data_IF_148232564772
#
_entry.id   IF_148232564772
#
_cell.length_a   1.000
_cell.length_b   1.000
_cell.length_c   1.000
_cell.angle_alpha   90.00
_cell.angle_beta   90.00
_cell.angle_gamma   90.00
#
_symmetry.space_group_name_H-M   'P 1'
#
loop_
_entity.id
_entity.type
_entity.pdbx_description
1 polymer ?
#
# COMPACT_ATOMS: atom_id res chain seq x y z
N UNK A 1 -33.23 -6.96 -7.87
CA UNK A 1 -32.24 -6.89 -8.62
C UNK A 1 -31.40 -5.72 -7.63
N UNK A 2 -30.50 -5.42 -7.34
CA UNK A 2 -29.64 -4.43 -6.33
C UNK A 2 -29.68 -3.18 -7.12
N UNK A 3 -30.16 -2.02 -6.69
CA UNK A 3 -30.21 -0.55 -7.42
C UNK A 3 -28.55 -0.29 -7.78
N UNK A 4 -28.23 0.22 -8.71
CA UNK A 4 -27.25 0.54 -9.29
C UNK A 4 -26.94 2.04 -8.50
N UNK A 5 -25.65 1.74 -7.76
CA UNK A 5 -25.09 3.28 -6.84
C UNK A 5 -23.98 3.93 -7.62
N UNK A 6 -24.61 4.97 -8.39
CA UNK A 6 -24.01 6.03 -9.48
C UNK A 6 -23.43 6.68 -8.98
N UNK A 7 -22.82 7.19 -6.92
CA UNK A 7 -21.48 7.79 -6.61
C UNK A 7 -20.67 7.01 -6.35
N UNK A 8 -20.68 5.27 -6.18
CA UNK A 8 -20.05 4.41 -5.99
C UNK A 8 -19.42 4.46 -7.29
N UNK A 9 -20.48 4.47 -8.48
CA UNK A 9 -19.39 4.02 -9.84
C UNK A 9 -18.62 5.37 -10.10
N UNK A 10 -19.21 6.31 -9.89
CA UNK A 10 -18.32 7.77 -10.51
C UNK A 10 -16.95 7.58 -9.49
N UNK A 11 -16.93 7.38 -8.25
CA UNK A 11 -15.88 7.50 -7.65
C UNK A 11 -14.93 6.10 -7.59
N UNK A 12 -15.30 5.36 -8.17
CA UNK A 12 -14.83 4.34 -8.80
C UNK A 12 -13.77 4.34 -10.10
N UNK A 13 -14.16 5.09 -11.01
CA UNK A 13 -14.45 5.64 -12.83
C UNK A 13 -13.19 6.65 -12.37
N UNK A 14 -13.44 7.43 -11.04
CA UNK A 14 -12.59 9.24 -11.57
C UNK A 14 -11.68 9.39 -10.11
N UNK A 15 -11.50 7.98 -9.40
CA UNK A 15 -10.38 7.78 -8.59
C UNK A 15 -9.12 7.92 -8.49
N UNK A 16 -8.05 8.68 -8.12
CA UNK A 16 -6.34 8.49 -8.93
C UNK A 16 -5.97 8.61 -7.49
N UNK A 17 -4.49 7.40 -7.81
CA UNK A 17 -3.27 7.67 -7.04
C UNK A 17 -2.62 9.26 -6.81
N UNK A 18 -2.24 9.93 -5.43
CA UNK A 18 -1.38 11.10 -5.58
C UNK A 18 -0.10 10.50 -5.21
N UNK A 19 0.91 11.27 -5.69
CA UNK A 19 2.01 10.89 -5.70
C UNK A 19 2.43 11.34 -4.46
N UNK A 20 3.22 10.30 -3.87
CA UNK A 20 3.66 10.46 -2.59
C UNK A 20 4.27 11.44 -1.87
N UNK A 21 5.23 12.25 -2.59
CA UNK A 21 5.83 13.71 -2.32
C UNK A 21 5.11 14.48 -2.21
N UNK A 22 4.02 15.00 -2.66
CA UNK A 22 2.79 15.69 -2.49
C UNK A 22 1.86 15.36 -1.29
N UNK A 23 2.02 14.49 -0.52
CA UNK A 23 0.96 14.39 0.81
C UNK A 23 1.65 14.81 2.04
N UNK A 24 1.15 15.97 2.60
CA UNK A 24 1.80 16.05 3.87
C UNK A 24 0.51 15.95 4.73
N UNK A 25 1.27 16.71 6.13
CA UNK A 25 0.25 16.78 7.13
C UNK A 25 -1.05 17.91 6.96
N UNK A 26 -1.89 17.42 7.16
CA UNK A 26 -2.61 16.81 8.15
C UNK A 26 -2.46 15.04 7.67
N UNK A 27 -2.47 14.26 8.52
CA UNK A 27 -2.53 12.91 8.19
C UNK A 27 -4.04 12.56 8.80
N UNK A 28 -4.84 11.53 8.62
CA UNK A 28 -5.48 10.96 9.43
C UNK A 28 -5.45 10.55 10.81
N UNK A 29 -6.59 10.87 12.03
CA UNK A 29 -6.23 10.58 13.28
C UNK A 29 -6.53 9.47 13.37
N UNK A 30 -6.15 8.68 14.52
CA UNK A 30 -6.68 7.27 14.52
C UNK A 30 -7.56 6.80 14.46
N UNK A 31 -8.52 7.38 15.23
CA UNK A 31 -9.88 6.94 14.55
C UNK A 31 -10.48 6.83 13.02
N UNK A 32 -10.09 8.20 12.60
CA UNK A 32 -10.50 8.01 11.39
C UNK A 32 -9.32 6.88 10.41
N UNK A 33 -8.26 6.80 10.54
CA UNK A 33 -7.13 5.56 10.09
C UNK A 33 -7.66 4.03 10.23
N UNK A 34 -8.04 3.77 11.79
CA UNK A 34 -9.12 3.01 11.96
C UNK A 34 -10.26 2.50 11.35
N UNK A 35 -11.64 3.41 10.74
CA UNK A 35 -12.18 3.52 9.76
C UNK A 35 -11.68 3.22 8.48
N UNK A 36 -10.88 3.48 8.15
CA UNK A 36 -9.78 3.58 6.85
C UNK A 36 -9.39 1.92 6.47
N UNK A 37 -9.13 1.84 7.49
CA UNK A 37 -8.54 -0.18 7.85
C UNK A 37 -9.47 -1.04 7.96
N UNK A 38 -10.79 -0.42 8.63
CA UNK A 38 -11.66 -1.41 8.88
C UNK A 38 -12.66 -1.90 7.42
N UNK A 39 -12.12 -0.28 6.43
CA UNK A 39 -12.63 -0.89 5.13
C UNK A 39 -12.23 -1.12 4.58
N UNK A 40 -10.98 -1.61 4.38
CA UNK A 40 -9.88 -2.56 3.74
C UNK A 40 -9.76 -3.98 4.52
N UNK A 41 -10.01 -3.87 5.27
CA UNK A 41 -9.95 -5.65 5.86
C UNK A 41 -11.56 -6.31 5.63
N UNK A 42 -12.32 -5.25 4.52
CA UNK A 42 -13.75 -6.15 4.05
C UNK A 42 -13.50 -7.00 3.33
N UNK A 43 -11.82 -7.14 2.11
CA UNK A 43 -11.34 -7.73 1.53
C UNK A 43 -11.38 -9.15 1.40
N UNK A 44 -12.50 -9.40 0.27
CA UNK A 44 -12.31 -11.26 -0.32
C UNK A 44 -11.10 -11.83 0.46
N UNK A 45 -10.75 -13.17 0.97
CA UNK A 45 -10.47 -13.81 2.01
C UNK A 45 -11.22 -15.46 1.51
N UNK A 46 -10.46 -16.07 1.29
CA UNK A 46 -10.82 -17.81 1.04
C UNK A 46 -10.68 -18.69 2.28
N UNK A 47 -11.52 -18.98 2.72
CA UNK A 47 -11.25 -19.72 3.78
C UNK A 47 -11.21 -18.98 5.34
N UNK A 48 -11.51 -17.74 5.08
CA UNK A 48 -11.22 -16.55 6.66
C UNK A 48 -9.96 -17.07 7.11
N UNK A 49 -8.68 -16.88 6.00
CA UNK A 49 -7.12 -17.38 6.63
C UNK A 49 -6.79 -15.93 7.00
N UNK A 50 -7.20 -15.16 6.92
CA UNK A 50 -7.07 -13.03 7.15
C UNK A 50 -5.50 -13.34 7.05
N UNK A 51 -4.30 -13.71 5.94
CA UNK A 51 -3.51 -13.90 5.14
C UNK A 51 -2.49 -12.04 5.22
N UNK A 52 -3.11 -11.67 6.26
CA UNK A 52 -2.38 -10.07 6.33
C UNK A 52 -2.64 -9.29 8.11
N UNK A 53 -1.78 -8.52 7.61
CA UNK A 53 -2.23 -7.31 8.77
C UNK A 53 -1.91 -6.26 8.88
N UNK A 54 -1.15 -5.22 9.36
CA UNK A 54 -1.57 -3.64 9.03
C UNK A 54 -0.44 -3.45 9.84
N UNK A 55 0.87 -2.70 9.77
CA UNK A 55 1.81 -1.93 10.24
C UNK A 55 1.72 -0.78 10.35
N UNK A 56 1.43 0.46 11.18
CA UNK A 56 1.12 1.91 11.24
C UNK A 56 2.63 2.35 11.45
N UNK A 57 3.28 3.22 10.54
CA UNK A 57 4.20 3.51 10.50
C UNK A 57 4.01 5.18 10.29
N UNK A 58 4.42 6.06 11.36
CA UNK A 58 4.35 7.65 11.44
C UNK A 58 5.74 7.92 11.21
N UNK A 59 5.77 9.27 11.16
CA UNK A 59 6.85 10.22 10.46
C UNK A 59 8.30 10.02 11.11
N UNK A 60 8.27 9.37 12.69
CA UNK A 60 9.69 9.29 13.63
C UNK A 60 10.08 7.62 12.63
N UNK A 61 9.03 7.03 12.46
CA UNK A 61 9.69 5.19 12.10
C UNK A 61 9.73 5.51 10.36
N UNK A 62 9.38 6.05 9.91
CA UNK A 62 9.49 6.44 8.49
C UNK A 62 11.16 6.66 8.44
N UNK A 63 10.95 7.93 8.90
CA UNK A 63 12.87 8.39 8.88
C UNK A 63 13.84 7.78 9.40
N UNK A 64 13.51 6.94 10.82
CA UNK A 64 14.56 5.20 10.53
C UNK A 64 14.57 4.51 9.57
N UNK A 65 13.74 4.05 8.73
CA UNK A 65 13.66 2.96 7.79
C UNK A 65 14.44 4.22 6.86
N UNK A 66 14.32 5.19 6.07
CA UNK A 66 15.27 5.80 5.80
C UNK A 66 16.93 6.01 5.92
N UNK A 67 16.83 6.04 6.75
CA UNK A 67 18.26 5.47 7.56
C UNK A 67 19.18 3.86 7.81
N UNK A 68 17.91 3.09 7.54
CA UNK A 68 18.37 1.91 7.50
C UNK A 68 18.28 1.45 6.08
N UNK A 69 17.72 1.72 5.29
CA UNK A 69 17.49 1.97 3.74
C UNK A 69 18.97 2.71 3.24
N UNK A 70 19.45 3.28 3.98
CA UNK A 70 20.68 4.15 3.38
C UNK A 70 22.16 3.41 4.17
N UNK A 71 22.01 2.79 4.68
CA UNK A 71 22.72 1.72 5.62
C UNK A 71 23.09 0.69 4.67
N UNK A 72 21.68 -0.30 4.48
CA UNK A 72 21.37 -1.64 3.59
C UNK A 72 22.64 -1.49 1.90
N UNK A 73 21.48 -0.48 1.57
CA UNK A 73 21.99 0.38 -0.14
C UNK A 73 23.31 0.38 0.05
N UNK A 74 24.35 0.85 0.70
CA UNK A 74 25.96 0.77 0.77
C UNK A 74 26.26 -0.27 1.09
N UNK A 75 26.01 -1.33 1.71
CA UNK A 75 26.33 -2.97 1.98
C UNK A 75 25.97 -3.10 0.80
N UNK A 76 25.20 -3.47 0.44
CA UNK A 76 24.46 -4.23 -1.45
C UNK A 76 25.07 -3.19 -2.23
N UNK A 77 25.95 -2.72 -2.20
CA UNK A 77 26.14 -1.92 -3.91
C UNK A 77 25.05 -1.08 -4.32
N UNK A 78 24.31 -0.72 -3.67
CA UNK A 78 23.08 -0.25 -4.70
C UNK A 78 23.48 1.07 -5.39
N UNK A 79 22.89 0.67 -6.27
CA UNK A 79 23.09 2.25 -7.08
C UNK A 79 22.74 3.78 -6.61
N UNK A 80 23.72 4.88 -5.94
CA UNK A 80 23.60 5.89 -4.75
C UNK A 80 22.17 6.43 -5.47
N UNK A 81 21.43 6.47 -6.44
CA UNK A 81 20.23 7.44 -7.47
C UNK A 81 18.92 6.92 -6.87
N UNK A 82 19.63 4.92 -6.25
CA UNK A 82 18.23 3.91 -6.08
C UNK A 82 17.98 4.07 -4.29
N UNK A 83 19.57 4.44 -3.55
CA UNK A 83 19.43 4.47 -2.10
C UNK A 83 18.82 5.61 -1.93
N UNK A 84 19.12 7.31 -2.25
CA UNK A 84 18.61 8.43 -2.35
C UNK A 84 16.95 8.27 -2.62
N UNK A 85 16.49 7.70 -3.57
CA UNK A 85 15.29 7.83 -3.86
C UNK A 85 14.37 7.29 -2.75
N UNK A 86 14.70 5.85 -2.67
CA UNK A 86 14.01 5.49 -1.04
C UNK A 86 14.03 5.99 -0.17
N UNK A 87 15.21 6.31 0.34
CA UNK A 87 15.21 7.44 1.86
C UNK A 87 14.67 8.21 1.37
N UNK A 88 15.01 9.56 0.19
CA UNK A 88 13.78 10.40 0.46
C UNK A 88 12.75 10.07 0.55
N UNK A 89 11.63 8.88 -0.39
CA UNK A 89 10.33 8.53 -0.08
C UNK A 89 10.02 8.18 1.14
N UNK A 90 10.68 7.44 2.25
CA UNK A 90 10.49 7.21 3.55
C UNK A 90 10.35 8.24 4.24
N UNK A 91 11.40 9.18 4.30
CA UNK A 91 11.85 10.58 4.88
C UNK A 91 10.70 11.64 4.86
N UNK A 92 10.42 11.31 3.59
CA UNK A 92 9.17 12.13 2.55
C UNK A 92 7.87 12.50 3.68
N UNK A 93 7.69 10.74 3.88
CA UNK A 93 6.13 10.14 4.67
C UNK A 93 6.34 10.88 5.50
N UNK A 94 4.55 11.26 5.66
CA UNK A 94 4.30 11.52 7.38
C UNK A 94 3.58 10.74 8.18
N UNK A 95 3.08 9.57 7.06
CA UNK A 95 2.08 8.53 7.52
C UNK A 95 2.02 7.19 6.23
N UNK A 96 2.59 6.33 6.69
CA UNK A 96 2.12 5.00 5.58
C UNK A 96 1.53 3.95 6.60
N UNK A 97 1.38 3.00 5.96
CA UNK A 97 0.05 1.96 6.44
C UNK A 97 1.26 0.37 5.43
N UNK A 98 1.95 -0.02 5.98
CA UNK A 98 2.30 -1.49 5.13
C UNK A 98 1.84 -2.25 5.92
N UNK A 99 1.13 -2.71 4.54
CA UNK A 99 0.01 -4.31 4.50
C UNK A 99 0.93 -5.55 4.13
N UNK A 100 0.88 -6.12 4.98
CA UNK A 100 1.56 -7.66 5.39
C UNK A 100 1.28 -8.60 4.80
N UNK A 101 1.50 -9.08 3.66
CA UNK A 101 0.99 -10.87 3.93
C UNK A 101 1.77 -11.39 4.58
N UNK A 102 0.69 -12.39 5.36
CA UNK A 102 1.11 -13.25 6.10
C UNK A 102 0.70 -14.65 5.39
N UNK A 103 1.49 -15.43 5.69
CA UNK A 103 1.19 -16.43 4.60
C UNK A 103 0.83 -17.64 5.64
N UNK A 104 -0.25 -18.07 5.33
CA UNK A 104 -1.39 -19.40 6.43
C UNK A 104 -0.82 -20.29 5.84
N UNK A 105 -0.11 -21.50 6.58
CA UNK A 105 -0.66 -23.15 6.37
C UNK A 105 -2.28 -23.37 5.79
N UNK A 106 -2.49 -24.02 4.71
CA UNK A 106 -3.64 -24.49 4.44
C UNK A 106 -3.29 -25.47 3.33
N UNK A 107 -3.93 -26.39 3.42
CA UNK A 107 -3.97 -27.53 2.57
C UNK A 107 -4.89 -27.77 1.43
N UNK A 108 -5.76 -26.86 1.36
CA UNK A 108 -6.71 -26.35 0.28
C UNK A 108 -6.87 -25.32 0.10
N UNK A 109 -6.25 -24.08 0.63
CA UNK A 109 -6.47 -22.57 -0.19
C UNK A 109 -4.45 -22.56 -0.53
N UNK A 110 -4.31 -22.26 -1.63
CA UNK A 110 -3.32 -21.80 -2.20
C UNK A 110 -2.38 -20.53 -1.85
N UNK A 111 -1.35 -20.82 -1.98
CA UNK A 111 -0.56 -19.64 -1.75
C UNK A 111 -0.82 -18.55 -2.55
N UNK A 112 -1.17 -18.71 -3.85
CA UNK A 112 -1.19 -17.19 -4.39
C UNK A 112 -2.43 -16.56 -4.30
N UNK A 113 -3.43 -17.57 -3.67
CA UNK A 113 -4.95 -17.00 -3.29
C UNK A 113 -4.61 -16.08 -2.27
N UNK A 114 -3.79 -16.27 -1.22
CA UNK A 114 -3.55 -15.29 -0.19
C UNK A 114 -3.01 -14.20 -0.46
N UNK A 115 -1.89 -14.44 -1.23
CA UNK A 115 -1.29 -13.06 -2.29
C UNK A 115 -1.85 -11.84 -2.84
N UNK A 116 -3.02 -12.80 -3.38
CA UNK A 116 -4.12 -11.70 -4.50
C UNK A 116 -4.79 -11.29 -2.98
N UNK A 117 -5.09 -11.87 -2.19
CA UNK A 117 -6.18 -11.55 -0.94
C UNK A 117 -5.30 -9.92 -0.69
N UNK A 118 -4.29 -10.15 0.00
CA UNK A 118 -3.04 -9.15 0.36
C UNK A 118 -2.77 -7.92 -0.61
N UNK A 119 -3.03 -8.55 -2.10
CA UNK A 119 -2.74 -6.90 -2.72
C UNK A 119 -3.84 -5.94 -3.12
N UNK A 120 -5.71 -6.95 -2.77
CA UNK A 120 -6.71 -6.67 -2.67
C UNK A 120 -6.81 -5.64 -1.10
N UNK A 121 -6.27 -6.28 -0.25
CA UNK A 121 -6.90 -5.30 0.65
C UNK A 121 -5.61 -3.87 0.55
N UNK A 122 -4.50 -3.74 -0.38
CA UNK A 122 -3.80 -2.67 -0.35
C UNK A 122 -4.41 -1.61 -1.41
N UNK A 123 -5.57 -2.17 -2.52
CA UNK A 123 -6.62 -1.53 -3.70
C UNK A 123 -7.59 -1.25 -2.32
N UNK A 124 -8.45 -1.85 -1.46
CA UNK A 124 -9.04 -1.41 -0.97
C UNK A 124 -8.98 -0.41 0.24
N UNK A 125 -7.66 -0.38 0.46
CA UNK A 125 -7.08 0.82 1.51
C UNK A 125 -7.31 2.19 1.15
N UNK A 126 -6.72 2.18 -0.19
CA UNK A 126 -6.27 2.82 -0.98
C UNK A 126 -7.57 3.72 -1.68
N UNK A 127 -8.63 2.93 -1.90
CA UNK A 127 -10.02 3.35 -2.49
C UNK A 127 -10.65 4.14 -0.98
N UNK A 128 -10.47 3.50 0.33
CA UNK A 128 -10.88 4.24 1.62
C UNK A 128 -10.44 5.29 1.79
N UNK A 129 -8.68 5.66 1.70
CA UNK A 129 -8.78 6.32 2.28
C UNK A 129 -8.87 7.82 1.20
N UNK A 130 -9.13 7.84 -0.15
CA UNK A 130 -9.75 8.75 -1.48
C UNK A 130 -11.42 8.86 -1.37
N UNK A 131 -11.48 8.20 -0.76
CA UNK A 131 -13.00 8.04 -0.22
C UNK A 131 -13.51 8.65 0.64
N UNK A 132 -12.75 8.56 2.16
CA UNK A 132 -12.88 10.02 2.87
C UNK A 132 -11.82 11.12 2.84
N UNK A 133 -11.64 11.24 1.58
CA UNK A 133 -10.92 12.97 1.28
C UNK A 133 -9.17 12.60 1.20
N UNK A 134 -8.66 11.65 1.43
CA UNK A 134 -7.66 11.42 2.03
C UNK A 134 -6.56 11.55 0.62
N UNK A 135 -5.59 12.10 0.14
CA UNK A 135 -4.34 11.14 -0.74
C UNK A 135 -3.94 10.06 -0.41
N UNK A 136 -3.62 9.09 -1.14
CA UNK A 136 -2.71 8.04 -0.81
C UNK A 136 -2.30 7.69 -2.06
N UNK A 137 -1.67 7.04 -1.86
CA UNK A 137 0.05 6.60 -2.74
C UNK A 137 0.21 4.53 -2.35
N UNK A 138 0.15 3.98 -3.41
CA UNK A 138 0.76 2.28 -3.08
C UNK A 138 1.95 2.63 -3.92
N UNK A 139 3.34 2.34 -2.82
CA UNK A 139 4.47 2.33 -3.46
C UNK A 139 4.88 0.92 -2.76
N UNK A 140 5.78 0.34 -3.59
CA UNK A 140 6.80 -0.32 -3.77
C UNK A 140 8.33 -0.26 -3.65
N UNK A 141 9.55 -0.69 -3.64
CA UNK A 141 10.68 -0.41 -3.89
C UNK A 141 11.98 -1.45 -3.64
N UNK A 142 12.78 -1.74 -4.23
CA UNK A 142 14.00 -2.47 -3.79
C UNK A 142 14.04 -3.29 -2.13
N UNK A 143 13.78 -1.76 -1.37
CA UNK A 143 14.28 -2.40 0.16
C UNK A 143 13.07 -2.84 0.77
N UNK A 144 11.65 -3.05 -0.03
CA UNK A 144 10.59 -4.30 0.65
C UNK A 144 10.63 -5.33 0.30
N UNK A 145 11.39 -5.67 -0.33
CA UNK A 145 11.90 -6.74 -0.72
C UNK A 145 13.60 -7.72 -0.15
N UNK A 146 14.10 -6.21 0.36
CA UNK A 146 15.32 -6.62 0.73
C UNK A 146 15.08 -7.36 2.43
N UNK A 147 16.04 -8.48 2.90
CA UNK A 147 15.60 -9.68 4.07
C UNK A 147 16.18 -8.52 5.54
N UNK A 148 16.70 -7.79 5.18
CA UNK A 148 17.35 -7.25 6.50
C UNK A 148 16.46 -5.81 6.83
N UNK A 149 16.21 -5.41 5.74
CA UNK A 149 14.69 -4.00 5.72
C UNK A 149 13.51 -4.68 6.61
N UNK A 150 13.26 -5.68 5.69
CA UNK A 150 11.76 -6.39 6.19
C UNK A 150 11.57 -6.90 7.99
N UNK A 151 13.24 -7.29 8.27
CA UNK A 151 13.26 -8.06 9.17
C UNK A 151 13.71 -7.25 10.60
N UNK A 152 14.72 -6.20 10.52
CA UNK A 152 15.28 -5.50 11.09
C UNK A 152 14.68 -4.21 11.00
N UNK A 153 14.00 -3.50 10.22
CA UNK A 153 13.04 -2.33 10.22
C UNK A 153 11.56 -2.59 10.39
N UNK A 154 10.55 -3.93 9.82
CA UNK A 154 9.67 -3.90 10.10
C UNK A 154 9.26 -4.85 11.36
N UNK A 155 10.32 -5.79 11.49
CA UNK A 155 10.22 -6.71 12.48
C UNK A 155 8.98 -8.23 11.78
N UNK A 156 9.11 -8.19 10.66
CA UNK A 156 8.72 -9.09 9.98
C UNK A 156 9.32 -10.57 10.15
N UNK A 157 8.37 -11.73 10.02
CA UNK A 157 8.96 -13.31 10.51
C UNK A 157 8.75 -14.01 9.28
N UNK A 158 9.36 -14.97 8.86
CA UNK A 158 9.90 -15.53 7.64
C UNK A 158 8.81 -15.64 6.96
N UNK A 159 7.39 -16.12 7.12
CA UNK A 159 5.95 -15.93 6.49
C UNK A 159 5.07 -15.05 6.20
N UNK A 160 6.16 -13.50 6.23
CA UNK A 160 5.36 -12.42 6.18
C UNK A 160 6.42 -11.38 5.04
N UNK A 161 5.75 -10.83 4.22
CA UNK A 161 6.41 -9.98 3.09
C UNK A 161 5.21 -9.05 3.23
N UNK A 162 6.00 -7.65 2.62
CA UNK A 162 5.23 -6.35 2.23
C UNK A 162 4.37 -6.64 0.73
N UNK A 163 3.36 -6.52 0.90
CA UNK A 163 2.27 -6.33 -0.03
C UNK A 163 2.26 -5.10 -1.04
N UNK A 164 2.12 -4.21 0.24
CA UNK A 164 2.77 -2.72 -0.30
C UNK A 164 2.90 -1.74 1.08
N UNK A 165 3.60 -0.27 0.64
CA UNK A 165 3.38 1.02 1.40
C UNK A 165 2.29 1.90 0.99
N UNK A 166 1.16 2.20 1.67
CA UNK A 166 0.35 2.53 1.69
C UNK A 166 0.39 3.88 2.30
N UNK A 167 0.76 5.06 1.52
CA UNK A 167 0.82 6.57 1.88
C UNK A 167 -0.29 7.06 2.33
N UNK A 168 -0.76 8.39 2.81
CA UNK A 168 -1.44 8.45 3.28
C UNK A 168 -1.34 9.60 3.27
N UNK A 169 -2.00 10.81 3.38
CA UNK A 169 -2.41 12.36 3.96
C UNK A 169 -2.68 13.40 2.87
N UNK A 170 -2.55 14.70 3.54
CA UNK A 170 -3.68 16.15 2.40
C UNK A 170 -2.61 16.14 1.32
N UNK A 171 -3.68 15.98 0.06
CA UNK A 171 -2.56 16.16 -1.47
C UNK A 171 -2.42 17.63 -1.30
N UNK A 172 -0.79 17.84 -1.81
CA UNK A 172 -0.99 18.88 -2.40
C UNK A 172 -1.35 19.99 -3.51
N UNK A 173 -1.54 18.42 -4.63
CA UNK A 173 -1.65 18.64 -6.04
C UNK A 173 -3.00 18.09 -6.01
N UNK A 174 -3.39 18.27 -7.73
CA UNK A 174 -4.48 17.21 -8.41
C UNK A 174 -3.83 16.79 -9.43
N UNK A 175 -2.90 15.16 -9.54
CA UNK A 175 -2.29 15.19 -10.60
C UNK A 175 -3.20 14.84 -11.57
N UNK A 176 -2.33 15.26 -12.95
CA UNK A 176 -3.27 15.16 -14.34
C UNK A 176 -3.97 13.43 -14.81
N UNK A 177 -4.51 13.72 -15.41
CA UNK A 177 -5.37 12.18 -16.11
C UNK A 177 -4.51 11.24 -16.52
N UNK A 178 -4.52 10.23 -16.32
CA UNK A 178 -3.33 9.29 -16.73
C UNK A 178 -4.05 8.22 -17.89
N UNK A 179 -3.55 7.99 -19.01
CA UNK A 179 -4.37 6.62 -20.03
C UNK A 179 -4.45 6.02 -19.19
N UNK A 180 -5.95 5.42 -20.15
CA UNK A 180 -6.38 4.15 -19.42
C UNK A 180 -6.35 2.91 -20.44
N UNK A 181 -5.87 1.97 -20.07
CA UNK A 181 -5.64 0.85 -21.03
C UNK A 181 -7.06 0.85 -21.79
N UNK A 182 -6.94 0.50 -23.28
CA UNK A 182 -8.10 0.04 -24.32
C UNK A 182 -8.43 -1.10 -23.92
N UNK A 183 -9.83 -1.42 -24.04
CA UNK A 183 -10.50 -2.26 -23.18
C UNK A 183 -10.74 -3.51 -24.30
N UNK A 184 -10.67 -3.19 -25.74
CA UNK A 184 -10.49 -3.67 -26.86
C UNK A 184 -9.41 -4.72 -27.01
N UNK A 185 -8.05 -4.33 -26.59
CA UNK A 185 -7.32 -5.06 -26.51
C UNK A 185 -6.77 -6.29 -25.14
N UNK A 186 -7.52 -5.74 -23.94
CA UNK A 186 -7.40 -6.56 -22.62
C UNK A 186 -9.04 -6.92 -22.56
N UNK A 187 -9.48 -7.34 -23.51
CA UNK A 187 -11.35 -7.84 -22.73
C UNK A 187 -11.26 -8.78 -24.02
N UNK A 188 -11.42 -10.51 -23.83
CA UNK A 188 -11.55 -11.39 -24.86
C UNK A 188 -13.41 -11.73 -24.38
N UNK A 189 -14.57 -11.77 -25.63
CA UNK A 189 -15.47 -12.08 -25.19
C UNK A 189 -15.86 -13.71 -25.68
N UNK A 190 -16.37 -14.42 -25.00
CA UNK A 190 -16.36 -15.74 -25.17
C UNK A 190 -17.60 -16.38 -25.38
#
# INVERSE_FOLDING_TARGET
>A
MLSRNETVMHFLLSRRSKPAKTLSAPIPKKDELLELLCAAARTPDHGKLVPWRFIVLHKEKLSQLGTLVESIGAQESIPEEKILKAKKQLENGHLAVAVIEVQKHSEKIPKIEQTYSAGAVCLALLNAASAAGWGANWLTGWHVHDKEFIKNGLGLKDNESVAGLIYIGTPSITPPERPRPNLDEIVEWQ
#
